data_IF_977326543746
#
_entry.id   IF_977326543746
#
_cell.length_a   1.000
_cell.length_b   1.000
_cell.length_c   1.000
_cell.angle_alpha   90.00
_cell.angle_beta   90.00
_cell.angle_gamma   90.00
#
_symmetry.space_group_name_H-M   'P 1'
#
loop_
_entity.id
_entity.type
_entity.pdbx_description
1 polymer ?
#
# COMPACT_ATOMS: atom_id res chain seq x y z
N UNK A 1 42.39 65.57 10.67
CA UNK A 1 42.84 66.02 9.65
C UNK A 1 41.94 65.57 8.43
N UNK A 2 41.75 66.66 8.03
CA UNK A 2 41.79 67.66 6.78
C UNK A 2 41.76 66.97 5.50
N UNK A 3 40.78 67.49 4.76
CA UNK A 3 40.29 68.95 4.34
C UNK A 3 39.32 68.40 2.72
N UNK A 4 38.12 69.20 3.14
CA UNK A 4 37.78 70.13 2.21
C UNK A 4 38.16 70.24 0.32
N UNK A 5 36.91 70.00 -0.43
CA UNK A 5 36.76 70.98 -1.44
C UNK A 5 35.25 70.91 -1.84
N UNK A 6 34.98 71.71 -1.95
CA UNK A 6 33.88 72.58 -2.41
C UNK A 6 33.75 72.78 -4.04
N UNK A 7 32.38 72.35 -4.81
CA UNK A 7 32.72 73.29 -5.69
C UNK A 7 31.31 73.08 -6.47
N UNK A 8 30.52 73.60 -6.18
CA UNK A 8 28.92 75.08 -6.97
C UNK A 8 29.49 74.41 -8.31
N UNK A 9 28.32 74.62 -9.13
CA UNK A 9 27.46 75.24 -9.74
C UNK A 9 26.47 74.42 -10.93
N UNK A 10 25.23 75.16 -10.60
CA UNK A 10 24.10 76.09 -11.16
C UNK A 10 23.44 75.12 -12.52
N UNK A 11 21.92 75.26 -12.42
CA UNK A 11 21.10 75.22 -13.56
C UNK A 11 21.08 74.20 -14.43
N UNK A 12 19.94 73.91 -14.66
CA UNK A 12 18.48 74.32 -15.16
C UNK A 12 17.32 73.74 -15.02
N UNK A 13 16.46 74.24 -15.13
CA UNK A 13 14.83 74.19 -15.59
C UNK A 13 14.75 72.90 -16.09
N UNK A 14 13.40 72.36 -15.52
CA UNK A 14 11.76 71.88 -16.52
C UNK A 14 12.19 70.93 -16.90
N UNK A 15 11.18 69.60 -16.36
CA UNK A 15 9.57 69.28 -17.26
C UNK A 15 9.44 68.53 -16.43
N UNK A 16 8.04 68.85 -15.91
CA UNK A 16 7.26 68.01 -15.14
C UNK A 16 6.69 67.12 -15.85
N UNK A 17 6.98 65.71 -15.96
CA UNK A 17 6.51 64.26 -16.75
C UNK A 17 6.10 63.53 -15.95
N UNK A 18 4.48 63.72 -15.83
CA UNK A 18 3.77 62.53 -14.95
C UNK A 18 3.58 61.08 -15.48
N UNK A 19 4.76 60.31 -15.31
CA UNK A 19 4.74 59.12 -15.16
C UNK A 19 3.58 58.24 -14.31
N UNK A 20 2.48 58.36 -15.19
CA UNK A 20 1.42 57.08 -14.42
C UNK A 20 1.80 56.12 -13.96
N UNK A 21 2.27 55.32 -13.18
CA UNK A 21 2.55 53.62 -12.95
C UNK A 21 1.35 53.22 -12.86
N UNK A 22 1.01 52.87 -14.00
CA UNK A 22 -0.10 51.74 -13.92
C UNK A 22 0.00 50.68 -13.04
N UNK A 23 -0.31 49.80 -11.47
CA UNK A 23 -0.09 49.10 -11.21
C UNK A 23 -0.93 47.91 -11.94
N UNK A 24 0.04 47.25 -12.58
CA UNK A 24 -0.79 45.78 -13.58
C UNK A 24 -1.39 44.94 -12.32
N UNK A 25 -2.37 44.55 -11.88
CA UNK A 25 -2.42 43.47 -11.07
C UNK A 25 -1.79 42.24 -11.69
N UNK A 26 -1.39 41.72 -11.81
CA UNK A 26 -0.93 40.42 -12.14
C UNK A 26 -1.70 39.69 -11.57
N UNK A 27 -2.38 38.53 -11.98
CA UNK A 27 -3.24 37.40 -11.14
C UNK A 27 -1.77 36.39 -10.61
N UNK A 28 -2.38 36.25 -9.88
CA UNK A 28 -1.62 35.15 -8.77
C UNK A 28 -1.64 34.00 -9.60
N UNK A 29 -0.23 33.22 -9.55
CA UNK A 29 -0.02 31.80 -10.42
C UNK A 29 -1.15 30.93 -9.53
N UNK A 30 -1.78 30.36 -10.20
CA UNK A 30 -2.80 29.23 -10.11
C UNK A 30 -1.97 28.15 -9.15
N UNK A 31 -2.40 27.57 -7.87
CA UNK A 31 -1.78 26.40 -7.03
C UNK A 31 -1.39 25.10 -8.31
N UNK A 32 -0.27 24.54 -7.97
CA UNK A 32 0.07 23.77 -8.81
C UNK A 32 -0.85 22.46 -8.43
N UNK A 33 -1.25 22.14 -9.88
CA UNK A 33 -2.11 21.08 -10.38
C UNK A 33 -1.61 19.75 -9.11
N UNK A 34 -2.60 18.87 -8.65
CA UNK A 34 -1.84 18.06 -7.41
C UNK A 34 -1.52 17.26 -8.41
N UNK A 35 -0.30 16.66 -7.78
CA UNK A 35 0.36 15.84 -9.05
C UNK A 35 -0.48 14.24 -8.29
N UNK A 36 -0.85 13.75 -9.50
CA UNK A 36 -1.12 12.39 -9.31
C UNK A 36 0.02 11.81 -8.77
N UNK A 37 0.57 11.24 -7.59
CA UNK A 37 1.53 10.46 -7.65
C UNK A 37 0.87 8.97 -8.06
N UNK A 38 1.95 8.71 -8.83
CA UNK A 38 1.65 6.93 -9.74
C UNK A 38 1.97 6.14 -8.59
N UNK A 39 0.74 5.21 -7.78
CA UNK A 39 1.07 4.87 -7.05
C UNK A 39 2.39 3.58 -7.46
N UNK A 40 3.31 3.31 -6.46
CA UNK A 40 4.39 2.45 -6.71
C UNK A 40 4.19 1.10 -7.16
N UNK A 41 4.99 0.38 -7.91
CA UNK A 41 5.15 -0.57 -8.34
C UNK A 41 4.13 -1.86 -7.75
N UNK A 42 3.76 -2.07 -8.48
CA UNK A 42 2.76 -3.38 -8.12
C UNK A 42 3.47 -4.65 -7.39
N UNK A 43 3.14 -4.55 -5.75
CA UNK A 43 3.67 -5.15 -5.43
C UNK A 43 3.36 -6.84 -5.44
N UNK A 44 4.00 -7.42 -5.77
CA UNK A 44 4.21 -8.80 -6.39
C UNK A 44 3.56 -9.54 -5.61
N UNK A 45 2.94 -10.29 -5.97
CA UNK A 45 1.84 -11.54 -5.13
C UNK A 45 3.46 -12.67 -4.00
N UNK A 46 3.24 -12.52 -2.69
CA UNK A 46 4.23 -13.02 -2.13
C UNK A 46 2.79 -14.63 -1.27
N UNK A 47 3.63 -15.53 -1.45
CA UNK A 47 2.65 -16.97 -1.05
C UNK A 47 2.86 -16.49 0.39
N UNK A 48 1.83 -16.75 1.33
CA UNK A 48 1.30 -16.62 2.83
C UNK A 48 0.93 -18.28 3.17
N UNK A 49 0.39 -18.09 4.68
CA UNK A 49 -0.19 -19.77 5.34
C UNK A 49 -1.89 -19.09 5.12
N UNK A 50 -2.66 -19.54 5.12
CA UNK A 50 -2.72 -21.62 4.03
C UNK A 50 -2.85 -21.37 2.93
N UNK A 51 -2.58 -20.95 1.80
CA UNK A 51 -3.03 -20.46 0.49
C UNK A 51 -2.74 -22.20 -0.27
N UNK A 52 -3.80 -21.92 -1.29
CA UNK A 52 -3.57 -23.00 -1.77
C UNK A 52 -3.12 -22.95 -3.49
N UNK A 53 -2.23 -23.67 -3.50
CA UNK A 53 -1.32 -23.66 -4.87
C UNK A 53 -1.75 -24.93 -5.53
N UNK A 54 -1.48 -24.73 -7.05
CA UNK A 54 -1.14 -25.85 -8.10
C UNK A 54 -0.22 -25.81 -8.54
N UNK A 55 0.38 -27.13 -8.10
CA UNK A 55 1.34 -27.12 -8.82
C UNK A 55 1.30 -28.08 -10.61
N UNK A 56 1.77 -27.87 -11.64
CA UNK A 56 1.70 -28.41 -12.53
C UNK A 56 3.26 -28.85 -13.36
N UNK A 57 3.54 -30.08 -13.42
CA UNK A 57 4.67 -30.43 -13.55
C UNK A 57 4.47 -31.27 -15.16
N UNK A 58 5.07 -30.58 -16.24
CA UNK A 58 4.62 -30.89 -17.73
C UNK A 58 5.10 -32.12 -18.14
N UNK A 59 3.97 -32.87 -18.63
CA UNK A 59 4.27 -34.32 -19.19
C UNK A 59 4.26 -35.58 -17.39
N UNK A 60 4.07 -34.70 -16.60
CA UNK A 60 4.55 -35.41 -15.03
C UNK A 60 3.16 -35.34 -14.24
N UNK A 61 2.36 -36.13 -14.69
CA UNK A 61 0.59 -35.94 -14.15
C UNK A 61 0.98 -35.84 -12.71
N UNK A 62 1.68 -37.29 -12.65
CA UNK A 62 1.60 -38.22 -11.14
C UNK A 62 2.34 -36.82 -10.30
N UNK A 63 3.45 -36.04 -10.40
CA UNK A 63 3.95 -34.99 -9.82
C UNK A 63 3.41 -33.74 -9.79
N UNK A 64 2.23 -33.54 -10.59
CA UNK A 64 1.56 -32.29 -9.90
C UNK A 64 0.18 -32.46 -9.62
N UNK A 65 -0.34 -31.18 -9.03
CA UNK A 65 -1.22 -31.34 -7.77
C UNK A 65 -1.42 -30.09 -7.06
N UNK A 66 -2.75 -30.05 -5.92
CA UNK A 66 -2.70 -29.11 -5.35
C UNK A 66 -1.87 -29.29 -4.23
N UNK A 67 -1.24 -28.08 -3.39
CA UNK A 67 -0.20 -27.59 -2.63
C UNK A 67 -0.23 -26.76 -1.83
N UNK A 68 -1.11 -27.42 -0.31
CA UNK A 68 -1.63 -26.37 0.84
C UNK A 68 -0.53 -25.79 1.35
N UNK A 69 -0.16 -24.70 1.17
CA UNK A 69 0.75 -23.88 2.47
C UNK A 69 0.49 -24.12 4.06
N UNK A 70 1.42 -25.25 4.21
CA UNK A 70 1.18 -25.66 6.09
C UNK A 70 1.43 -24.30 6.83
N UNK A 71 1.38 -24.49 8.23
CA UNK A 71 1.34 -23.59 9.47
C UNK A 71 3.11 -23.62 9.20
N UNK A 72 3.98 -24.42 8.87
CA UNK A 72 5.21 -23.91 9.09
C UNK A 72 5.76 -23.33 7.87
N UNK A 73 5.24 -22.61 6.87
CA UNK A 73 5.03 -22.25 5.72
C UNK A 73 5.76 -22.70 4.65
N UNK A 74 5.48 -24.11 4.64
CA UNK A 74 5.92 -25.51 3.53
C UNK A 74 4.89 -25.81 2.65
N UNK A 75 5.34 -26.51 2.03
CA UNK A 75 4.36 -27.17 0.83
C UNK A 75 4.86 -28.78 0.71
N UNK A 76 4.06 -29.73 0.32
CA UNK A 76 4.52 -30.98 0.20
C UNK A 76 4.89 -31.27 -1.17
N UNK A 77 6.26 -31.44 -1.89
CA UNK A 77 6.25 -31.63 -3.36
C UNK A 77 6.55 -32.92 -3.05
N UNK A 78 6.08 -34.23 -3.91
CA UNK A 78 6.32 -34.94 -4.58
C UNK A 78 7.64 -35.45 -4.99
N UNK A 79 8.44 -36.33 -4.52
CA UNK A 79 9.69 -36.96 -4.56
C UNK A 79 10.67 -35.91 -3.82
N UNK A 80 10.36 -34.48 -3.56
CA UNK A 80 11.07 -33.53 -2.98
C UNK A 80 11.12 -33.58 -1.73
N UNK A 81 9.74 -33.66 -1.07
CA UNK A 81 9.32 -33.69 0.19
C UNK A 81 9.13 -32.12 1.00
N UNK A 82 9.12 -31.74 1.82
CA UNK A 82 9.04 -30.25 2.62
C UNK A 82 9.64 -29.11 1.84
N UNK A 83 9.11 -28.32 1.13
CA UNK A 83 10.20 -27.32 0.30
C UNK A 83 8.95 -26.06 1.23
N UNK A 84 10.49 -25.08 0.99
CA UNK A 84 9.42 -24.01 1.38
C UNK A 84 9.11 -22.75 0.52
N UNK A 85 7.79 -22.54 1.03
CA UNK A 85 6.77 -21.87 0.42
C UNK A 85 6.48 -20.39 0.65
N UNK A 86 6.22 -19.58 1.90
CA UNK A 86 6.00 -18.97 2.44
C UNK A 86 6.88 -17.88 2.16
N UNK A 87 7.19 -16.64 2.04
CA UNK A 87 7.98 -15.31 1.71
C UNK A 87 7.99 -15.57 0.23
N UNK A 88 8.03 -16.56 -0.96
CA UNK A 88 8.42 -16.60 -1.81
C UNK A 88 7.30 -16.12 -2.85
N UNK A 89 7.51 -15.89 -3.73
CA UNK A 89 6.60 -15.79 -5.54
C UNK A 89 6.49 -16.94 -5.77
N UNK A 90 5.01 -17.04 -6.21
CA UNK A 90 4.52 -18.14 -7.20
C UNK A 90 6.18 -18.72 -8.24
N UNK A 91 6.49 -17.69 -8.64
CA UNK A 91 7.51 -18.24 -9.85
C UNK A 91 8.72 -18.37 -9.17
N UNK A 92 9.21 -17.59 -8.05
CA UNK A 92 10.49 -18.48 -7.18
C UNK A 92 10.19 -19.68 -6.89
N UNK A 93 9.34 -20.01 -6.33
CA UNK A 93 8.75 -21.39 -5.68
C UNK A 93 9.04 -22.57 -6.74
N UNK A 94 8.02 -22.05 -8.16
CA UNK A 94 8.13 -22.98 -9.38
C UNK A 94 9.98 -23.23 -9.81
N UNK A 95 11.16 -22.32 -9.65
CA UNK A 95 12.14 -22.03 -9.79
C UNK A 95 12.80 -22.99 -8.52
N UNK A 96 12.58 -23.23 -7.59
CA UNK A 96 13.33 -24.35 -6.61
C UNK A 96 12.80 -25.26 -6.94
N UNK A 97 11.55 -25.78 -6.99
CA UNK A 97 11.10 -26.56 -7.04
C UNK A 97 11.74 -27.49 -8.75
N UNK A 98 11.63 -26.90 -9.39
CA UNK A 98 12.15 -27.01 -10.97
C UNK A 98 13.87 -27.70 -10.75
N UNK A 99 14.42 -26.79 -9.77
CA UNK A 99 16.20 -27.11 -9.41
C UNK A 99 16.19 -28.50 -8.97
N UNK A 100 15.20 -28.82 -7.86
CA UNK A 100 15.11 -30.50 -7.01
C UNK A 100 14.40 -31.20 -8.10
N UNK A 101 13.54 -31.05 -8.39
CA UNK A 101 13.25 -32.21 -9.77
C UNK A 101 14.17 -32.27 -10.65
N UNK A 102 15.42 -31.70 -11.44
CA UNK A 102 16.29 -31.62 -11.99
C UNK A 102 17.35 -33.07 -11.51
N UNK A 103 16.87 -33.58 -10.40
CA UNK A 103 17.71 -34.99 -9.96
C UNK A 103 17.36 -36.26 -10.59
N UNK A 104 15.81 -35.73 -10.57
CA UNK A 104 15.03 -36.88 -10.99
C UNK A 104 14.21 -37.42 -12.13
N UNK A 105 13.89 -35.63 -12.61
CA UNK A 105 13.53 -35.88 -13.87
C UNK A 105 14.30 -34.98 -15.48
N UNK A 106 14.06 -35.28 -16.37
CA UNK A 106 15.11 -34.58 -17.27
C UNK A 106 14.36 -33.52 -17.60
N UNK A 107 15.43 -32.20 -17.30
CA UNK A 107 14.83 -30.85 -18.27
C UNK A 107 13.05 -30.35 -17.35
N UNK A 108 12.64 -30.86 -16.38
CA UNK A 108 11.47 -30.93 -15.98
C UNK A 108 11.21 -29.22 -16.08
N UNK A 109 10.05 -28.83 -16.60
CA UNK A 109 8.88 -27.75 -16.61
C UNK A 109 8.01 -27.47 -15.46
N UNK A 110 7.84 -26.54 -14.42
CA UNK A 110 7.11 -26.66 -13.48
C UNK A 110 6.84 -25.13 -13.19
N UNK A 111 6.03 -25.36 -13.29
CA UNK A 111 4.53 -24.13 -12.98
C UNK A 111 3.92 -24.02 -11.50
N UNK A 112 3.96 -23.22 -10.66
CA UNK A 112 2.77 -22.60 -9.90
C UNK A 112 1.89 -22.05 -9.99
N UNK A 113 0.83 -22.32 -9.97
CA UNK A 113 -0.47 -20.87 -9.57
C UNK A 113 -1.23 -21.25 -8.17
N UNK A 114 -1.27 -19.95 -7.94
CA UNK A 114 -2.02 -19.59 -6.91
C UNK A 114 -4.02 -20.07 -7.04
N UNK A 115 -4.20 -21.16 -6.62
CA UNK A 115 -5.97 -21.18 -6.61
C UNK A 115 -6.64 -20.51 -5.56
N UNK A 116 -6.26 -20.25 -4.70
CA UNK A 116 -6.54 -19.66 -3.64
C UNK A 116 -5.84 -18.29 -2.29
N UNK A 117 -6.07 -17.52 -2.48
CA UNK A 117 -5.14 -16.48 -1.48
C UNK A 117 -5.95 -16.63 -0.20
N UNK A 118 -6.13 -17.53 0.69
CA UNK A 118 -6.54 -17.59 1.66
C UNK A 118 -5.76 -16.56 3.12
N UNK A 119 -4.18 -16.74 2.80
CA UNK A 119 -3.35 -15.87 3.53
C UNK A 119 -3.48 -14.11 3.27
N UNK A 120 -4.46 -13.54 2.24
CA UNK A 120 -4.56 -12.42 2.02
C UNK A 120 -5.61 -11.80 2.76
N UNK A 121 -5.85 -11.43 4.05
CA UNK A 121 -6.87 -11.17 4.72
C UNK A 121 -6.68 -10.32 5.66
N UNK A 122 -7.49 -9.46 6.03
CA UNK A 122 -7.63 -8.53 7.28
C UNK A 122 -8.82 -8.72 8.11
N UNK A 123 -8.78 -8.27 9.04
CA UNK A 123 -9.77 -8.15 9.70
C UNK A 123 -10.56 -7.00 10.66
N UNK A 124 -11.77 -6.83 10.82
CA UNK A 124 -12.64 -5.61 10.75
C UNK A 124 -13.47 -6.42 12.08
N UNK A 125 -13.12 -5.45 13.16
CA UNK A 125 -13.84 -6.04 14.24
C UNK A 125 -14.49 -4.96 15.52
N UNK A 126 -15.31 -4.64 16.14
CA UNK A 126 -16.14 -3.85 16.91
C UNK A 126 -17.49 -3.48 16.77
N UNK A 127 -18.26 -3.19 17.37
CA UNK A 127 -19.50 -2.54 17.65
C UNK A 127 -19.69 -1.46 16.45
N UNK A 128 -19.25 -0.91 15.80
CA UNK A 128 -18.91 0.19 15.34
C UNK A 128 -18.81 -0.09 13.94
N UNK A 129 -18.63 -1.15 13.24
CA UNK A 129 -19.25 -1.90 12.37
C UNK A 129 -20.46 -2.39 12.31
N UNK A 130 -21.36 -2.74 11.12
CA UNK A 130 -22.80 -3.73 10.91
C UNK A 130 -21.83 -4.78 11.04
N UNK A 131 -21.21 -5.37 10.62
CA UNK A 131 -20.66 -6.67 10.58
C UNK A 131 -18.87 -7.01 10.79
N UNK A 132 -18.94 -7.53 11.80
CA UNK A 132 -17.74 -8.02 11.98
C UNK A 132 -16.98 -9.30 11.64
N UNK A 133 -16.07 -9.01 10.96
CA UNK A 133 -15.36 -10.22 10.29
C UNK A 133 -14.02 -10.13 9.42
N UNK A 134 -13.49 -11.37 8.48
CA UNK A 134 -12.34 -11.15 7.79
C UNK A 134 -12.63 -10.81 6.47
N UNK A 135 -12.10 -9.99 5.62
CA UNK A 135 -12.16 -9.54 4.87
C UNK A 135 -11.20 -10.11 3.80
N UNK A 136 -11.08 -10.44 2.68
CA UNK A 136 -10.07 -10.37 1.37
C UNK A 136 -9.51 -9.53 1.38
N UNK A 137 -8.32 -9.38 0.83
CA UNK A 137 -7.54 -7.55 1.11
C UNK A 137 -6.92 -8.10 -0.81
N UNK A 138 -8.02 -6.74 -1.59
CA UNK A 138 -7.88 -6.89 -2.60
C UNK A 138 -6.97 -6.05 -3.42
N UNK A 139 -6.72 -5.44 -4.16
CA UNK A 139 -5.30 -5.03 -4.65
C UNK A 139 -5.88 -3.77 -4.29
N UNK A 140 -4.48 -2.84 -3.53
CA UNK A 140 -4.78 -1.75 -2.99
C UNK A 140 -5.87 -1.03 -1.66
N UNK A 141 -6.44 -2.21 -1.45
CA UNK A 141 -7.80 -2.06 -0.39
C UNK A 141 -6.79 -1.40 0.92
N UNK A 142 -7.37 -0.15 0.82
CA UNK A 142 -7.73 0.55 1.91
C UNK A 142 -8.51 0.35 3.63
N UNK A 143 -8.23 0.98 4.32
CA UNK A 143 -9.47 1.22 5.79
C UNK A 143 -10.69 1.13 5.47
N UNK A 144 -11.25 2.42 4.63
CA UNK A 144 -12.04 2.63 4.19
C UNK A 144 -13.15 1.63 3.59
N UNK A 145 -12.52 1.05 2.87
CA UNK A 145 -12.77 0.03 1.71
C UNK A 145 -13.26 -1.42 2.65
N UNK A 146 -12.36 -1.78 3.32
CA UNK A 146 -12.30 -3.30 4.28
C UNK A 146 -14.16 -2.66 5.07
N UNK A 147 -14.23 -1.47 5.29
CA UNK A 147 -14.95 -0.70 6.50
C UNK A 147 -16.63 -1.17 5.79
N UNK A 148 -16.40 -0.77 4.39
CA UNK A 148 -17.23 -0.31 3.63
C UNK A 148 -17.83 -2.16 3.21
N UNK A 149 -17.20 -2.80 3.00
CA UNK A 149 -17.43 -4.00 2.45
C UNK A 149 -18.07 -4.79 4.07
N UNK A 150 -18.14 -4.51 4.67
CA UNK A 150 -18.37 -4.94 6.54
C UNK A 150 -19.88 -4.47 6.50
N UNK A 151 -20.09 -3.28 5.77
CA UNK A 151 -21.58 -3.05 5.24
C UNK A 151 -21.98 -1.47 5.63
N UNK A 152 -20.36 -0.89 6.22
CA UNK A 152 -20.02 0.66 6.95
C UNK A 152 -20.17 0.32 8.40
N UNK A 153 -20.37 1.92 9.04
CA UNK A 153 -20.01 2.03 10.40
C UNK A 153 -21.53 2.29 10.85
N UNK A 154 -22.28 1.90 11.85
CA UNK A 154 -23.14 2.28 12.79
C UNK A 154 -23.30 3.78 12.96
N UNK A 155 -24.57 3.99 13.46
CA UNK A 155 -24.49 5.50 14.17
C UNK A 155 -24.08 5.28 15.35
N UNK A 156 -23.56 4.39 16.18
CA UNK A 156 -23.27 4.83 17.38
C UNK A 156 -21.57 4.83 17.31
N UNK A 157 -21.07 4.30 16.03
CA UNK A 157 -19.72 4.16 15.99
C UNK A 157 -18.67 5.62 16.75
N UNK A 158 -17.38 5.34 17.45
CA UNK A 158 -16.72 6.42 17.41
C UNK A 158 -16.04 6.45 16.20
N UNK A 159 -16.13 7.11 15.13
CA UNK A 159 -15.86 7.60 14.18
C UNK A 159 -14.32 8.02 14.24
N UNK A 160 -13.95 9.04 14.89
CA UNK A 160 -12.52 9.46 15.47
C UNK A 160 -11.23 8.63 16.16
N UNK A 161 -11.79 7.50 16.60
CA UNK A 161 -11.67 6.48 17.35
C UNK A 161 -10.88 4.91 16.78
N UNK A 162 -10.77 5.09 15.48
CA UNK A 162 -11.05 4.02 14.49
C UNK A 162 -9.01 3.41 14.66
N UNK A 163 -8.65 2.38 14.60
CA UNK A 163 -7.47 1.75 14.76
C UNK A 163 -7.22 0.92 13.68
N UNK A 164 -6.13 0.81 13.54
CA UNK A 164 -5.49 -0.68 13.02
C UNK A 164 -4.48 -0.86 13.08
N UNK A 165 -4.27 -2.21 14.05
CA UNK A 165 -3.43 -2.84 14.83
C UNK A 165 -1.92 -3.45 13.56
N UNK A 166 -1.43 -3.47 13.05
CA UNK A 166 -0.34 -4.30 12.46
C UNK A 166 0.76 -5.06 13.27
N UNK A 167 0.96 -6.35 13.11
CA UNK A 167 1.62 -6.78 14.02
C UNK A 167 3.11 -7.09 12.09
N UNK A 168 4.23 -6.67 13.02
CA UNK A 168 5.83 -6.61 12.62
C UNK A 168 6.55 -7.28 13.55
N UNK A 169 7.63 -7.67 12.56
CA UNK A 169 8.60 -8.48 13.40
C UNK A 169 9.21 -7.67 14.50
N UNK A 170 8.83 -6.29 14.62
CA UNK A 170 9.54 -5.41 15.17
C UNK A 170 8.00 -5.82 16.84
N UNK A 171 7.29 -6.01 16.28
CA UNK A 171 6.42 -6.18 17.64
C UNK A 171 5.16 -5.24 17.13
N UNK A 172 3.57 -5.40 17.59
CA UNK A 172 2.36 -4.56 16.88
C UNK A 172 2.69 -2.85 17.10
N UNK A 173 2.23 -2.59 15.62
CA UNK A 173 2.31 -0.90 15.50
C UNK A 173 1.07 -0.63 15.38
N UNK A 174 0.64 0.24 15.78
CA UNK A 174 -1.25 1.34 16.30
C UNK A 174 -1.16 2.45 15.26
N UNK A 175 -2.39 2.36 13.90
CA UNK A 175 -2.27 3.70 13.21
C UNK A 175 -3.25 4.08 13.15
N UNK A 176 -3.71 4.92 13.94
CA UNK A 176 -5.23 5.60 14.01
C UNK A 176 -5.90 6.00 12.49
N UNK A 177 -7.52 5.83 12.40
CA UNK A 177 -7.61 6.29 11.17
C UNK A 177 -9.16 7.56 12.12
N UNK A 178 -9.50 8.67 11.65
CA UNK A 178 -10.14 9.80 11.82
C UNK A 178 -11.37 9.47 10.83
N UNK A 179 -12.12 8.68 10.55
CA UNK A 179 -13.29 8.92 9.59
C UNK A 179 -13.40 9.74 9.49
N UNK A 180 -14.18 11.19 10.04
CA UNK A 180 -14.87 12.55 9.89
C UNK A 180 -13.29 13.48 9.61
N UNK A 181 -12.33 13.63 9.91
CA UNK A 181 -11.63 13.68 9.61
C UNK A 181 -10.80 13.47 7.60
N UNK A 182 -11.06 12.65 7.92
CA UNK A 182 -10.51 11.67 6.23
C UNK A 182 -11.69 12.39 5.52
N UNK A 183 -13.00 12.55 6.01
CA UNK A 183 -14.11 12.93 4.95
C UNK A 183 -14.19 14.55 4.81
N UNK A 184 -13.82 14.92 6.21
CA UNK A 184 -13.83 16.59 5.56
C UNK A 184 -12.49 16.87 4.80
N UNK A 185 -11.37 15.57 4.39
CA UNK A 185 -9.81 16.04 3.72
C UNK A 185 -8.55 16.60 4.23
N UNK A 186 -9.04 16.51 5.41
CA UNK A 186 -7.94 17.33 7.05
C UNK A 186 -6.97 16.20 6.61
N UNK A 187 -7.47 14.74 6.74
CA UNK A 187 -6.25 13.73 6.97
C UNK A 187 -6.22 12.35 6.52
N UNK A 188 -6.20 13.24 4.64
CA UNK A 188 -6.67 11.79 3.83
C UNK A 188 -5.31 10.69 3.94
N UNK A 189 -4.42 11.03 4.02
CA UNK A 189 -3.10 10.45 5.00
C UNK A 189 -3.33 9.13 5.85
N UNK A 190 -4.77 9.43 6.51
CA UNK A 190 -4.77 8.62 7.26
C UNK A 190 -5.28 6.70 7.03
N UNK A 191 -5.66 7.00 5.90
CA UNK A 191 -6.77 6.27 5.28
C UNK A 191 -5.56 5.22 4.66
N UNK A 192 -4.64 4.70 5.42
CA UNK A 192 -3.38 3.55 4.66
C UNK A 192 -4.02 2.23 3.95
N UNK A 193 -3.24 2.06 3.52
CA UNK A 193 -3.43 0.33 2.67
C UNK A 193 -3.20 -0.74 3.57
N UNK A 194 -4.04 -1.37 3.14
CA UNK A 194 -3.94 -2.87 4.55
C UNK A 194 -3.13 -3.58 4.04
N UNK A 195 -2.79 -4.33 5.08
CA UNK A 195 -1.55 -5.26 5.11
C UNK A 195 -2.46 -6.33 5.45
N UNK A 196 -1.79 -8.12 4.66
CA UNK A 196 -2.28 -9.35 5.39
C UNK A 196 -1.85 -9.49 6.58
N UNK A 197 -2.86 -9.76 7.47
CA UNK A 197 -3.28 -9.67 9.13
C UNK A 197 -3.18 -8.65 9.41
N UNK A 198 -3.42 -7.70 9.39
CA UNK A 198 -4.01 -6.50 9.64
C UNK A 198 -5.38 -6.65 10.52
N UNK A 199 -5.57 -5.61 11.73
CA UNK A 199 -6.81 -6.01 12.43
C UNK A 199 -7.38 -4.32 12.15
N UNK A 200 -8.50 -3.60 12.15
CA UNK A 200 -9.30 -2.49 11.51
C UNK A 200 -10.21 -2.71 13.22
N UNK A 201 -9.99 -2.04 14.51
CA UNK A 201 -10.89 -2.12 15.05
C UNK A 201 -11.86 -0.73 15.30
N UNK A 202 -12.88 -0.68 15.06
CA UNK A 202 -13.95 0.17 15.02
C UNK A 202 -14.50 -0.09 16.64
N UNK A 203 -14.27 0.95 17.44
CA UNK A 203 -15.42 0.95 18.94
C UNK A 203 -16.69 1.74 18.70
N UNK A 204 -17.54 1.48 19.78
CA UNK A 204 -18.59 2.32 19.91
C UNK A 204 -18.57 3.48 20.78
#
# INVERSE_FOLDING_TARGET
MACVTRRRWLGQMAMIGTLALAFGCAPAPAPPAPQLRVVGEADEYVIGVPDLLQLTVWQHADLSGELLVRRDGKVSVPLLGDTQAEGLTPQELAEQIRRGLSAFVTKPRVDVAVVEMRSQVASVIGGGVLRSGTVPLERNMRVIDAIASMGGLTPFAKKSRIRILRNTPEGQVEYPFDYNAFIRGEAPESNIYLKPGDTVIVPE
#
